data_IF_694499894571
#
_entry.id   IF_694499894571
#
_cell.length_a   1.000
_cell.length_b   1.000
_cell.length_c   1.000
_cell.angle_alpha   90.00
_cell.angle_beta   90.00
_cell.angle_gamma   90.00
#
_symmetry.space_group_name_H-M   'P 1'
#
loop_
_entity.id
_entity.type
_entity.pdbx_description
1 polymer ?
#
# COMPACT_ATOMS: atom_id res chain seq x y z
N UNK A 1 1.19 8.83 13.07
CA UNK A 1 0.97 8.02 13.86
C UNK A 1 1.29 6.82 13.14
N UNK A 2 1.88 5.39 13.41
CA UNK A 2 2.08 4.61 12.33
C UNK A 2 1.89 3.76 12.76
N UNK A 3 0.49 2.74 12.25
CA UNK A 3 -0.12 1.62 12.14
C UNK A 3 0.97 0.12 12.68
N UNK A 4 0.55 0.00 13.69
CA UNK A 4 1.59 -1.33 13.96
C UNK A 4 0.26 -2.43 13.23
N UNK A 5 0.45 -3.17 11.90
CA UNK A 5 -0.08 -4.11 11.70
C UNK A 5 0.03 -5.87 11.82
N UNK A 6 -0.51 -6.48 12.48
CA UNK A 6 -0.44 -7.79 12.63
C UNK A 6 -0.46 -8.76 11.92
N UNK A 7 -0.83 -8.30 10.95
CA UNK A 7 -0.54 -9.06 8.73
C UNK A 7 -0.78 -10.62 9.30
N UNK A 8 -1.66 -10.88 10.23
CA UNK A 8 -2.25 -12.15 10.58
C UNK A 8 -3.58 -12.35 9.85
N UNK A 9 -4.60 -11.40 9.54
CA UNK A 9 -5.38 -11.54 8.58
C UNK A 9 -5.59 -9.97 8.31
N UNK A 10 -6.48 -9.84 7.20
CA UNK A 10 -6.93 -8.73 6.57
C UNK A 10 -7.42 -7.99 7.72
N UNK A 11 -8.93 -8.47 8.42
CA UNK A 11 -9.46 -8.22 9.07
C UNK A 11 -9.30 -7.98 10.42
N UNK A 12 -7.64 -8.53 10.80
CA UNK A 12 -7.16 -7.71 12.30
C UNK A 12 -6.37 -6.58 11.61
N UNK A 13 -6.10 -6.36 10.65
CA UNK A 13 -5.18 -5.45 10.00
C UNK A 13 -5.88 -4.09 10.05
N UNK A 14 -7.35 -4.16 9.27
CA UNK A 14 -8.29 -3.00 9.27
C UNK A 14 -8.88 -2.67 10.68
N UNK A 15 -9.04 -3.31 11.46
CA UNK A 15 -9.23 -3.27 12.87
C UNK A 15 -7.74 -2.18 13.86
N UNK A 16 -6.28 -3.01 13.66
CA UNK A 16 -5.68 -2.61 13.96
C UNK A 16 -5.26 -0.80 13.52
N UNK A 17 -6.01 -0.65 12.46
CA UNK A 17 -6.05 0.77 11.77
C UNK A 17 -6.73 2.04 12.24
N UNK A 18 -7.98 0.98 12.41
CA UNK A 18 -9.59 1.77 12.94
C UNK A 18 -9.31 2.20 14.40
N UNK A 19 -8.72 0.67 15.29
CA UNK A 19 -8.22 0.92 16.89
C UNK A 19 -7.19 2.70 16.72
N UNK A 20 -5.95 2.67 15.60
CA UNK A 20 -5.41 4.41 15.92
C UNK A 20 -6.15 5.43 15.39
N UNK A 21 -7.05 5.11 14.53
CA UNK A 21 -8.09 6.76 13.91
C UNK A 21 -9.05 6.54 15.05
N UNK A 22 -9.75 5.72 15.40
CA UNK A 22 -10.70 6.06 16.74
C UNK A 22 -10.01 7.40 17.43
N UNK A 23 -8.65 7.41 18.02
CA UNK A 23 -7.88 8.01 19.00
C UNK A 23 -7.44 9.21 18.28
N UNK A 24 -7.76 9.80 16.97
CA UNK A 24 -7.41 10.60 16.39
C UNK A 24 -8.39 12.29 16.37
N UNK A 25 -7.98 13.63 17.27
CA UNK A 25 -9.23 14.53 17.17
C UNK A 25 -8.87 15.27 15.87
N UNK A 26 -9.81 14.98 15.85
CA UNK A 26 -10.48 15.43 14.50
C UNK A 26 -10.07 15.12 13.09
N UNK A 27 -9.83 15.45 11.80
CA UNK A 27 -9.29 14.30 10.64
C UNK A 27 -7.97 14.14 10.20
N UNK A 28 -7.80 12.78 9.42
CA UNK A 28 -6.53 12.49 9.52
C UNK A 28 -6.56 11.95 7.81
N UNK A 29 -5.59 12.02 7.10
CA UNK A 29 -4.87 11.63 6.13
C UNK A 29 -4.95 10.38 5.86
N UNK A 30 -5.40 9.43 5.34
CA UNK A 30 -5.08 7.99 5.45
C UNK A 30 -3.76 7.43 4.51
N UNK A 31 -2.90 7.05 4.72
CA UNK A 31 -1.82 7.01 3.92
C UNK A 31 -1.35 5.25 3.77
N UNK A 32 -1.38 4.55 2.57
CA UNK A 32 -1.23 3.34 2.32
C UNK A 32 -0.14 3.23 1.74
N UNK A 33 0.70 2.25 2.10
CA UNK A 33 1.64 1.82 0.57
C UNK A 33 1.32 0.27 0.66
N UNK A 34 2.00 -0.15 -0.50
CA UNK A 34 1.62 -1.59 -1.01
C UNK A 34 0.72 -2.33 -0.42
N UNK A 35 0.43 -3.56 0.17
CA UNK A 35 -0.59 -3.88 0.74
C UNK A 35 -1.80 -3.11 1.77
N UNK A 36 -1.08 -1.98 2.47
CA UNK A 36 -1.44 -1.10 3.22
C UNK A 36 -2.77 0.02 2.22
N UNK A 37 -2.54 -0.08 0.67
CA UNK A 37 -3.42 0.44 0.04
C UNK A 37 -4.72 -0.32 0.16
N UNK A 38 -4.92 -1.54 -0.05
CA UNK A 38 -6.53 -2.66 0.21
C UNK A 38 -7.15 -2.12 1.73
N UNK A 39 -6.05 -1.93 2.56
CA UNK A 39 -6.40 -1.88 4.27
C UNK A 39 -6.77 -0.57 4.12
N UNK A 40 -6.08 0.38 3.75
CA UNK A 40 -6.88 1.86 3.69
C UNK A 40 -8.07 1.77 2.66
N UNK A 41 -8.23 1.17 1.47
CA UNK A 41 -9.32 1.08 1.19
C UNK A 41 -10.69 0.34 1.82
N UNK A 42 -10.48 0.05 2.84
CA UNK A 42 -11.51 -0.39 3.84
C UNK A 42 -11.49 0.23 5.30
N UNK A 43 -10.55 0.74 5.86
CA UNK A 43 -10.54 1.71 7.03
C UNK A 43 -10.84 2.69 6.51
N UNK A 44 -10.75 3.00 5.73
CA UNK A 44 -10.68 4.58 5.19
C UNK A 44 -12.27 4.59 5.13
N UNK A 45 -13.33 4.49 5.39
CA UNK A 45 -14.69 4.40 5.69
C UNK A 45 -14.95 5.18 7.84
N UNK A 46 -13.64 5.16 8.33
CA UNK A 46 -14.14 5.58 9.47
C UNK A 46 -14.39 7.00 9.42
N UNK A 47 -14.84 7.74 10.29
CA UNK A 47 -15.31 9.02 10.19
C UNK A 47 -14.56 10.17 10.16
N UNK A 48 -12.77 9.44 10.96
CA UNK A 48 -12.21 10.52 11.52
C UNK A 48 -11.26 10.14 9.85
N UNK A 49 -11.21 9.96 8.70
CA UNK A 49 -10.54 9.79 7.24
C UNK A 49 -11.50 11.06 6.73
N UNK A 50 -10.36 12.02 6.21
CA UNK A 50 -10.60 12.86 5.12
C UNK A 50 -10.36 12.48 3.43
N UNK A 51 -9.80 11.85 4.03
CA UNK A 51 -8.81 11.52 2.36
C UNK A 51 -7.56 10.39 2.67
N UNK A 52 -7.60 9.88 1.35
CA UNK A 52 -6.65 8.72 1.05
C UNK A 52 -5.27 8.99 0.16
N UNK A 53 -4.39 8.41 0.54
CA UNK A 53 -3.32 8.29 0.04
C UNK A 53 -2.67 7.09 -0.52
N UNK A 54 -2.77 6.79 -1.49
CA UNK A 54 -2.04 5.44 -2.10
C UNK A 54 -0.66 5.53 -2.75
N UNK A 55 0.65 4.53 -1.84
CA UNK A 55 2.11 5.06 -2.16
C UNK A 55 1.64 3.64 -2.73
N UNK A 56 2.31 3.63 -4.05
CA UNK A 56 2.71 2.43 -4.79
C UNK A 56 1.96 1.09 -4.27
N UNK A 57 0.82 1.49 -3.98
CA UNK A 57 -0.24 0.53 -3.40
C UNK A 57 -1.40 0.16 -3.99
N UNK A 58 -2.40 -1.00 -3.81
CA UNK A 58 -3.38 -1.68 -4.14
C UNK A 58 -4.46 -0.91 -4.03
N UNK A 59 -5.61 -0.70 -4.86
CA UNK A 59 -6.70 0.51 -4.74
C UNK A 59 -8.06 -0.75 -5.35
N UNK A 60 -8.49 -1.77 -4.53
CA UNK A 60 -9.17 -2.85 -4.93
C UNK A 60 -10.30 -2.10 -4.90
N UNK A 61 -11.27 -2.72 -5.75
CA UNK A 61 -13.12 -2.34 -6.15
C UNK A 61 -13.78 -3.31 -4.95
N UNK A 62 -15.11 -3.04 -4.74
CA UNK A 62 -16.00 -4.28 -3.77
C UNK A 62 -15.89 -5.52 -4.78
N UNK A 63 -15.73 -6.31 -3.72
CA UNK A 63 -15.63 -7.74 -4.28
C UNK A 63 -14.16 -8.57 -4.95
N UNK A 64 -13.48 -7.09 -5.14
CA UNK A 64 -11.95 -7.37 -5.73
C UNK A 64 -11.09 -8.09 -4.49
N UNK A 65 -10.32 -8.72 -5.30
CA UNK A 65 -8.70 -9.00 -4.05
C UNK A 65 -7.79 -8.54 -4.38
N UNK A 66 -6.80 -8.66 -4.01
CA UNK A 66 -5.23 -8.25 -4.21
C UNK A 66 -4.82 -9.21 -5.53
N UNK A 67 -5.25 -10.45 -4.85
CA UNK A 67 -4.88 -11.49 -6.11
C UNK A 67 -5.45 -11.74 -7.64
N UNK A 68 -6.82 -10.87 -7.33
CA UNK A 68 -7.45 -10.43 -8.74
C UNK A 68 -6.74 -9.58 -9.09
N UNK A 69 -6.35 -8.58 -8.22
CA UNK A 69 -5.91 -7.47 -9.34
C UNK A 69 -4.29 -8.02 -9.97
N UNK A 70 -3.49 -8.56 -9.17
CA UNK A 70 -2.17 -9.18 -9.85
C UNK A 70 -2.42 -9.84 -10.87
N UNK A 71 -3.38 -10.84 -11.24
CA UNK A 71 -3.79 -11.42 -12.12
C UNK A 71 -4.29 -10.62 -13.51
N UNK A 72 -4.77 -9.32 -13.14
CA UNK A 72 -4.69 -8.31 -14.37
C UNK A 72 -3.70 -7.75 -15.11
N UNK A 73 -2.47 -7.83 -14.07
CA UNK A 73 -1.26 -7.21 -14.77
C UNK A 73 -0.42 -7.52 -13.53
N UNK A 74 0.23 -8.69 -13.85
CA UNK A 74 1.26 -9.60 -13.06
C UNK A 74 2.55 -8.43 -13.24
N UNK A 75 3.04 -8.63 -11.35
CA UNK A 75 4.48 -7.91 -11.20
C UNK A 75 5.41 -8.79 -12.12
N UNK A 76 6.34 -7.83 -11.84
CA UNK A 76 7.61 -7.96 -12.56
C UNK A 76 8.43 -8.86 -11.80
N UNK A 77 8.66 -8.99 -10.60
CA UNK A 77 9.61 -9.57 -9.10
C UNK A 77 8.60 -11.21 -8.81
N UNK A 78 8.99 -11.76 -9.23
CA UNK A 78 8.62 -13.23 -8.33
C UNK A 78 9.26 -13.46 -7.33
N UNK A 79 9.75 -13.18 -6.15
CA UNK A 79 10.35 -13.46 -5.28
C UNK A 79 9.60 -13.35 -3.98
N UNK A 80 8.35 -13.19 -4.26
CA UNK A 80 7.61 -13.39 -2.80
C UNK A 80 7.59 -15.07 -2.70
N UNK A 81 7.91 -15.76 -2.00
CA UNK A 81 7.92 -17.12 -1.63
C UNK A 81 7.50 -17.34 -0.47
N UNK A 82 6.35 -18.54 -0.35
CA UNK A 82 5.90 -18.58 1.12
C UNK A 82 6.46 -19.76 1.91
N UNK A 83 6.21 -19.37 3.37
CA UNK A 83 6.50 -20.18 4.28
C UNK A 83 6.05 -21.74 4.44
N UNK A 84 6.54 -22.31 5.53
CA UNK A 84 5.97 -23.93 5.01
C UNK A 84 4.84 -23.48 6.44
N UNK A 85 4.29 -22.91 6.84
CA UNK A 85 3.10 -22.28 7.76
C UNK A 85 1.87 -21.21 7.05
N UNK A 86 2.27 -21.10 5.79
CA UNK A 86 1.30 -20.21 5.16
C UNK A 86 1.80 -18.94 5.14
N UNK A 87 2.34 -18.30 5.34
CA UNK A 87 2.86 -17.20 5.72
C UNK A 87 3.97 -16.42 4.05
N UNK A 88 3.80 -15.30 3.58
CA UNK A 88 4.83 -15.08 2.55
C UNK A 88 5.45 -13.88 3.16
N UNK A 89 6.70 -13.68 2.09
CA UNK A 89 8.28 -13.22 2.39
C UNK A 89 8.79 -13.09 1.04
N UNK A 90 8.88 -11.47 1.02
CA UNK A 90 9.99 -11.44 -0.38
C UNK A 90 11.50 -11.66 0.10
N UNK A 91 11.94 -12.71 -1.09
CA UNK A 91 13.25 -13.82 -0.85
C UNK A 91 14.03 -12.49 -0.74
N UNK A 92 15.01 -12.95 0.45
CA UNK A 92 15.97 -11.36 1.28
C UNK A 92 17.25 -11.44 -0.09
N UNK A 93 17.29 -12.50 -0.67
CA UNK A 93 18.29 -12.49 -1.59
C UNK A 93 18.33 -11.30 -3.12
N UNK A 94 16.71 -11.70 -3.05
CA UNK A 94 16.09 -10.95 -4.35
C UNK A 94 15.67 -8.91 -3.94
N UNK A 95 15.52 -9.19 -2.10
CA UNK A 95 15.21 -7.82 -2.01
C UNK A 95 14.86 -6.74 -2.40
N UNK A 96 16.70 -6.27 -2.41
CA UNK A 96 17.30 -5.38 -3.11
C UNK A 96 17.07 -4.56 -4.41
N UNK A 97 17.09 -6.36 -5.57
CA UNK A 97 16.61 -5.18 -6.61
C UNK A 97 14.48 -5.35 -6.89
N UNK A 98 14.10 -6.31 -6.36
CA UNK A 98 12.81 -6.26 -6.90
C UNK A 98 11.91 -5.31 -5.70
N UNK A 99 12.07 -5.05 -4.55
CA UNK A 99 11.29 -3.89 -3.92
C UNK A 99 12.19 -2.55 -3.36
N UNK A 100 13.52 -2.71 -3.58
CA UNK A 100 14.79 -1.78 -2.73
C UNK A 100 15.61 -0.95 -4.23
N UNK A 101 15.62 -1.28 -5.01
CA UNK A 101 16.72 -1.02 -6.39
C UNK A 101 17.65 0.37 -6.27
N UNK A 102 16.63 1.41 -5.47
CA UNK A 102 17.30 2.94 -5.61
C UNK A 102 17.51 2.86 -3.90
N UNK A 103 17.58 1.94 -3.00
CA UNK A 103 18.15 2.83 -1.76
C UNK A 103 19.87 2.00 -2.21
N UNK A 104 20.51 2.44 -0.49
CA UNK A 104 21.73 2.04 -0.45
C UNK A 104 21.72 0.60 -0.14
N UNK A 105 22.68 -0.37 -0.79
CA UNK A 105 22.92 -1.83 -0.61
C UNK A 105 22.55 -2.21 0.54
N UNK A 106 22.94 -1.40 1.95
CA UNK A 106 23.20 -1.57 3.10
C UNK A 106 21.94 -1.54 3.96
N UNK A 107 21.24 -0.34 3.67
CA UNK A 107 19.82 -0.35 3.91
C UNK A 107 18.44 -1.19 2.88
N UNK A 108 18.61 -1.58 1.72
CA UNK A 108 18.00 -3.06 1.87
C UNK A 108 18.26 -4.02 2.17
N UNK A 109 19.23 -4.44 2.62
CA UNK A 109 19.59 -6.09 3.13
C UNK A 109 19.42 -5.45 4.76
N UNK A 110 19.31 -4.33 5.67
CA UNK A 110 18.21 -4.08 7.16
C UNK A 110 17.29 -4.60 6.65
N UNK A 111 16.04 -3.78 5.38
CA UNK A 111 14.67 -4.01 5.16
C UNK A 111 14.52 -5.54 5.08
N UNK A 112 15.72 -5.92 4.48
CA UNK A 112 15.01 -7.72 3.80
C UNK A 112 15.27 -8.57 5.36
N UNK A 113 16.07 -8.02 6.13
CA UNK A 113 16.19 -8.97 7.55
C UNK A 113 15.07 -8.84 8.26
N UNK A 114 14.49 -7.10 8.29
CA UNK A 114 13.38 -6.36 9.30
C UNK A 114 11.60 -7.42 8.40
N UNK A 115 11.56 -8.07 7.50
CA UNK A 115 10.28 -8.35 7.08
C UNK A 115 9.58 -8.79 7.96
N UNK A 116 8.43 -8.49 8.33
CA UNK A 116 7.23 -8.82 9.35
C UNK A 116 6.50 -10.11 8.05
N UNK A 117 6.18 -11.34 7.96
CA UNK A 117 5.93 -12.45 7.45
C UNK A 117 4.53 -12.25 7.07
N UNK A 118 3.56 -12.23 6.27
CA UNK A 118 2.23 -11.46 6.20
C UNK A 118 0.85 -13.07 5.69
N UNK A 119 0.64 -13.54 5.84
CA UNK A 119 -0.40 -14.49 6.22
C UNK A 119 -1.33 -14.22 4.32
N UNK A 120 -0.67 -15.21 4.09
CA UNK A 120 -1.29 -15.44 2.21
C UNK A 120 -2.60 -15.07 2.09
N UNK A 121 -3.45 -15.42 2.85
CA UNK A 121 -5.29 -15.99 2.94
C UNK A 121 -4.99 -14.57 2.64
N UNK A 122 -4.88 -13.32 3.31
CA UNK A 122 -5.07 -11.98 3.20
C UNK A 122 -5.19 -11.43 1.73
N UNK A 123 -4.05 -12.26 0.62
CA UNK A 123 -4.25 -11.62 -0.97
C UNK A 123 -5.74 -12.67 -1.59
N UNK A 124 -6.08 -13.03 -0.99
CA UNK A 124 -7.89 -13.49 -1.29
C UNK A 124 -8.88 -13.14 -0.72
N UNK A 125 -8.83 -12.49 0.44
CA UNK A 125 -9.57 -11.52 1.22
C UNK A 125 -9.98 -10.39 -0.13
N UNK A 126 -11.28 -10.59 0.08
CA UNK A 126 -12.27 -9.13 -0.63
C UNK A 126 -12.54 -8.29 0.22
N UNK A 127 -12.42 -7.02 -0.80
CA UNK A 127 -12.95 -5.38 -0.47
C UNK A 127 -14.53 -5.47 -0.67
N UNK A 128 -14.83 -4.67 0.72
CA UNK A 128 -16.47 -4.90 1.17
C UNK A 128 -17.25 -3.59 1.04
N UNK A 129 -16.07 -2.66 1.18
CA UNK A 129 -16.68 -1.21 1.42
C UNK A 129 -15.45 -0.25 0.88
N UNK A 130 -14.96 -0.07 -0.69
CA UNK A 130 -14.04 1.02 -1.18
C UNK A 130 -14.65 2.40 -0.66
N UNK A 131 -13.59 2.57 0.52
CA UNK A 131 -14.01 4.43 0.76
C UNK A 131 -13.30 5.49 -0.06
N UNK A 132 -12.85 4.76 -0.91
CA UNK A 132 -12.57 6.02 -2.61
C UNK A 132 -14.02 5.98 -3.37
N UNK A 133 -15.11 5.31 -2.95
CA UNK A 133 -15.82 5.48 -3.66
C UNK A 133 -16.60 7.60 -3.17
N UNK A 134 -16.18 7.63 -1.76
CA UNK A 134 -16.94 8.42 -1.03
C UNK A 134 -16.06 9.30 -0.60
N UNK A 135 -14.63 9.05 -0.44
CA UNK A 135 -13.39 9.58 -0.37
C UNK A 135 -12.21 10.33 -1.23
N UNK A 136 -11.99 11.34 -1.47
CA UNK A 136 -10.78 11.87 -2.15
C UNK A 136 -9.75 11.57 -2.10
N UNK A 137 -8.97 10.93 -3.07
CA UNK A 137 -7.99 9.87 -2.87
C UNK A 137 -6.83 10.50 -4.17
N UNK A 138 -5.65 10.02 -3.47
CA UNK A 138 -4.35 10.18 -4.28
C UNK A 138 -3.98 9.22 -4.05
N UNK A 139 -2.81 9.28 -5.72
CA UNK A 139 -2.25 7.87 -6.17
C UNK A 139 -1.04 8.19 -6.28
N UNK A 140 0.35 7.91 -5.58
CA UNK A 140 1.54 7.58 -6.18
C UNK A 140 2.05 6.43 -7.37
N UNK A 141 2.51 7.00 -8.25
CA UNK A 141 3.24 5.85 -8.95
C UNK A 141 4.76 5.46 -8.78
N UNK A 142 5.16 4.84 -8.54
CA UNK A 142 6.62 4.42 -8.57
C UNK A 142 6.87 3.59 -10.01
N UNK A 143 7.04 4.44 -10.70
CA UNK A 143 7.50 4.13 -12.06
C UNK A 143 8.42 2.97 -12.79
N UNK A 144 9.17 2.22 -11.52
CA UNK A 144 10.46 1.64 -11.20
C UNK A 144 9.63 0.39 -10.63
N UNK A 145 8.73 0.17 -9.93
CA UNK A 145 7.88 -0.91 -9.18
C UNK A 145 8.00 -1.87 -9.61
N UNK A 146 8.70 -3.10 -9.28
CA UNK A 146 8.65 -4.57 -9.75
C UNK A 146 7.79 -5.44 -8.53
N UNK A 147 7.42 -5.18 -7.74
CA UNK A 147 6.48 -5.77 -6.62
C UNK A 147 5.05 -5.51 -7.01
N UNK A 148 4.97 -4.12 -7.66
CA UNK A 148 3.51 -3.73 -8.58
C UNK A 148 4.29 -3.02 -9.29
N UNK A 149 3.23 -3.60 -10.88
CA UNK A 149 3.49 -3.39 -12.15
C UNK A 149 2.82 -2.07 -12.15
N UNK A 150 3.70 -0.90 -12.50
CA UNK A 150 3.17 0.50 -12.48
C UNK A 150 1.71 0.51 -13.25
N UNK A 151 1.63 -0.17 -14.31
CA UNK A 151 0.68 -0.18 -15.39
C UNK A 151 -0.86 -1.15 -14.70
N UNK A 152 -0.97 -1.42 -13.48
CA UNK A 152 -1.41 -1.58 -12.53
C UNK A 152 -1.66 -0.64 -11.50
N UNK A 153 -1.13 -0.02 -11.84
CA UNK A 153 -1.06 1.26 -10.19
C UNK A 153 -1.76 2.16 -11.05
N UNK A 154 -1.48 2.72 -12.32
CA UNK A 154 -2.17 3.77 -12.92
C UNK A 154 -3.49 3.17 -13.72
N UNK A 155 -3.94 2.31 -13.70
CA UNK A 155 -5.37 1.57 -14.26
C UNK A 155 -6.04 1.54 -12.75
N UNK A 156 -5.54 1.23 -11.35
CA UNK A 156 -6.44 1.33 -10.74
C UNK A 156 -6.97 2.75 -9.88
N UNK A 157 -5.81 3.10 -9.56
CA UNK A 157 -5.56 5.08 -9.68
C UNK A 157 -6.45 5.93 -10.71
N UNK A 158 -7.10 5.41 -11.67
CA UNK A 158 -7.82 6.00 -12.69
C UNK A 158 -9.43 5.42 -12.26
N UNK A 159 -9.37 3.99 -11.96
CA UNK A 159 -10.79 3.77 -11.79
C UNK A 159 -11.31 4.03 -10.27
N UNK A 160 -10.10 4.16 -9.35
CA UNK A 160 -10.83 5.33 -8.36
C UNK A 160 -10.56 6.44 -8.11
N UNK A 161 -10.89 7.22 -9.53
CA UNK A 161 -10.59 8.75 -9.31
C UNK A 161 -9.82 9.86 -8.81
N UNK A 162 -8.15 9.15 -8.56
CA UNK A 162 -7.68 9.25 -7.68
C UNK A 162 -6.64 10.44 -8.40
N UNK A 163 -5.87 11.68 -7.79
CA UNK A 163 -5.42 12.78 -8.11
C UNK A 163 -3.72 11.91 -8.05
N UNK A 164 -3.41 11.36 -9.52
CA UNK A 164 -2.37 10.46 -9.60
C UNK A 164 -0.83 11.39 -9.48
N UNK A 165 -0.01 10.85 -9.21
CA UNK A 165 1.44 11.83 -9.19
C UNK A 165 2.37 10.25 -9.33
N UNK A 166 3.13 10.91 -10.34
CA UNK A 166 4.17 9.92 -10.98
C UNK A 166 5.73 9.52 -10.42
N UNK A 167 6.31 8.91 -9.40
CA UNK A 167 7.62 9.10 -9.23
C UNK A 167 8.29 8.38 -9.34
N UNK A 168 9.80 8.58 -10.09
CA UNK A 168 11.02 7.47 -10.43
C UNK A 168 11.88 7.18 -9.29
N UNK A 169 10.87 5.83 -8.97
CA UNK A 169 11.16 4.95 -7.44
C UNK A 169 11.16 3.29 -7.97
N UNK A 170 11.47 2.69 -6.78
CA UNK A 170 11.06 1.41 -6.82
C UNK A 170 10.10 1.64 -5.81
N UNK A 171 10.01 0.17 -5.51
CA UNK A 171 8.64 0.05 -4.52
C UNK A 171 8.75 0.80 -3.09
N UNK A 172 9.96 1.19 -2.85
CA UNK A 172 10.24 1.66 -1.90
C UNK A 172 10.36 3.61 -2.04
N UNK A 173 9.81 3.75 -2.73
CA UNK A 173 9.61 4.71 -3.18
C UNK A 173 9.82 6.15 -2.18
N UNK A 174 8.82 5.67 -0.88
CA UNK A 174 8.67 6.73 0.06
C UNK A 174 9.90 6.51 1.16
N UNK A 175 10.85 5.70 1.15
CA UNK A 175 11.93 6.15 1.19
C UNK A 175 13.30 6.83 0.19
N UNK A 176 13.07 6.47 -0.68
CA UNK A 176 14.24 6.68 -1.89
C UNK A 176 13.56 8.32 -2.13
N UNK A 177 12.37 8.54 -2.16
CA UNK A 177 11.94 9.95 -2.69
C UNK A 177 11.02 10.45 -1.69
N UNK A 178 11.70 11.01 -0.32
CA UNK A 178 10.72 11.26 0.78
C UNK A 178 9.93 12.57 0.78
N UNK A 179 10.69 13.86 0.11
CA UNK A 179 9.61 15.06 -0.30
C UNK A 179 8.90 14.63 -0.63
N UNK A 180 8.96 14.12 -2.31
CA UNK A 180 7.90 13.73 -2.89
C UNK A 180 6.72 13.00 -2.91
N UNK A 181 6.58 12.50 -1.67
CA UNK A 181 5.89 11.64 -1.16
C UNK A 181 5.11 12.77 -0.12
N UNK A 182 5.45 13.19 0.59
CA UNK A 182 5.63 13.84 1.45
C UNK A 182 4.66 15.38 0.93
N UNK A 183 4.95 15.57 -0.17
CA UNK A 183 4.01 16.78 -1.11
C UNK A 183 2.77 16.42 -1.01
N UNK A 184 2.77 15.19 -1.86
CA UNK A 184 1.18 14.59 -2.12
C UNK A 184 0.30 14.47 -1.19
N UNK A 185 0.87 13.95 0.09
CA UNK A 185 0.15 13.83 1.44
C UNK A 185 0.17 15.18 2.54
N UNK A 186 0.62 15.86 2.29
CA UNK A 186 0.56 17.50 2.32
C UNK A 186 -0.56 18.06 1.41
N UNK A 187 -0.12 18.00 -0.15
CA UNK A 187 -1.63 18.29 -0.60
C UNK A 187 -2.69 17.68 -0.67
N UNK A 188 -3.49 16.80 -0.10
CA UNK A 188 -4.76 15.86 0.08
C UNK A 188 -4.58 16.29 1.74
N UNK A 189 -4.10 16.75 2.82
CA UNK A 189 -4.52 17.42 3.90
C UNK A 189 -4.48 18.62 3.46
N UNK A 190 -4.24 19.55 2.83
CA UNK A 190 -4.41 21.09 2.45
C UNK A 190 -6.05 21.23 1.67
N UNK A 191 -6.35 20.28 0.73
CA UNK A 191 -7.62 19.79 0.16
C UNK A 191 -8.77 19.59 1.23
N UNK A 192 -8.13 18.63 2.32
CA UNK A 192 -9.39 18.11 3.25
C UNK A 192 -9.49 19.10 4.18
N UNK A 193 -9.44 20.23 4.31
CA UNK A 193 -9.63 21.32 5.72
C UNK A 193 -10.78 22.06 5.47
#
# INVERSE_FOLDING_TARGET
>A
SIVQEPETSFADDVTATNRILDRVQGRAVLVGHSYGGAIITEAGNNLHVASLVYVAGFVPDEGDTILSQIEKNPPAATSIAPTSDGYLLVDPARFADDFAADLPPAQARFMAISQVPWNKAILSTPITAPAWKSKPAYGIVAQQDRMINPELERAMYRHAGASVTEIKGSHAVFISQPRAVANVIEQAARASR
#
